data_IF_668747694421
#
_entry.id   IF_668747694421
#
_cell.length_a   1.000
_cell.length_b   1.000
_cell.length_c   1.000
_cell.angle_alpha   90.00
_cell.angle_beta   90.00
_cell.angle_gamma   90.00
#
_symmetry.space_group_name_H-M   'P 1'
#
loop_
_entity.id
_entity.type
_entity.pdbx_description
1 polymer ?
#
# COMPACT_ATOMS: atom_id res chain seq x y z
N UNK A 1 54.86 55.36 -13.50
CA UNK A 1 54.11 54.49 -14.79
C UNK A 1 53.75 52.86 -14.24
N UNK A 2 53.24 52.73 -13.29
CA UNK A 2 52.97 51.67 -12.73
C UNK A 2 51.60 51.69 -11.78
N UNK A 3 51.54 52.79 -11.29
CA UNK A 3 50.15 53.48 -10.19
C UNK A 3 48.83 53.81 -11.20
N UNK A 4 48.89 53.90 -12.92
CA UNK A 4 47.77 54.07 -13.57
C UNK A 4 47.01 52.63 -14.20
N UNK A 5 47.52 51.62 -13.86
CA UNK A 5 47.13 49.93 -14.04
C UNK A 5 46.39 49.49 -13.31
N UNK A 6 46.92 49.87 -11.90
CA UNK A 6 45.78 48.84 -10.68
C UNK A 6 44.77 49.33 -10.33
N UNK A 7 43.97 51.15 -10.92
CA UNK A 7 42.70 51.53 -10.63
C UNK A 7 41.80 51.10 -11.65
N UNK A 8 42.28 50.61 -12.73
CA UNK A 8 41.26 50.26 -13.69
C UNK A 8 41.25 48.90 -13.49
N UNK A 9 41.46 47.90 -12.82
CA UNK A 9 41.01 46.64 -12.55
C UNK A 9 40.10 46.16 -11.91
N UNK A 10 39.93 47.25 -10.41
CA UNK A 10 38.85 46.81 -9.70
C UNK A 10 37.60 47.23 -9.72
N UNK A 11 37.42 47.92 -10.93
CA UNK A 11 36.23 48.39 -11.09
C UNK A 11 35.66 47.93 -13.07
N UNK A 12 36.10 46.88 -12.80
CA UNK A 12 35.88 45.83 -14.24
C UNK A 12 34.96 44.33 -14.20
N UNK A 13 35.19 44.03 -12.61
CA UNK A 13 34.27 43.15 -12.28
C UNK A 13 32.90 43.54 -11.20
N UNK A 14 32.62 44.38 -11.04
CA UNK A 14 30.87 44.32 -11.16
C UNK A 14 30.20 44.83 -12.05
N UNK A 15 29.93 43.73 -12.98
CA UNK A 15 28.50 42.53 -12.90
C UNK A 15 28.55 41.72 -13.61
N UNK A 16 28.81 40.17 -12.71
CA UNK A 16 28.97 38.73 -12.94
C UNK A 16 27.99 38.50 -11.75
N UNK A 17 26.73 39.02 -11.31
CA UNK A 17 25.94 38.27 -10.44
C UNK A 17 24.33 38.56 -11.42
N UNK A 18 24.29 38.62 -12.28
CA UNK A 18 22.73 39.13 -12.82
C UNK A 18 22.41 37.78 -13.85
N UNK A 19 23.35 36.52 -13.78
CA UNK A 19 22.90 35.35 -14.53
C UNK A 19 22.73 34.18 -13.52
N UNK A 20 21.44 34.26 -12.67
CA UNK A 20 21.08 32.64 -11.95
C UNK A 20 19.88 33.25 -11.74
N UNK A 21 19.01 33.62 -12.34
CA UNK A 21 17.60 34.14 -11.67
C UNK A 21 16.70 32.82 -11.97
N UNK A 22 16.78 31.87 -11.02
CA UNK A 22 16.11 30.64 -11.30
C UNK A 22 16.36 29.58 -9.91
N UNK A 23 16.19 30.22 -8.91
CA UNK A 23 15.28 29.68 -7.49
C UNK A 23 15.63 30.77 -6.41
N UNK A 24 14.27 31.14 -6.04
CA UNK A 24 14.14 31.86 -5.33
C UNK A 24 14.68 31.79 -3.64
N UNK A 25 15.51 32.66 -3.43
CA UNK A 25 16.08 32.41 -2.16
C UNK A 25 17.02 33.94 -1.86
N UNK A 26 16.43 34.83 -1.30
CA UNK A 26 17.81 35.89 -1.24
C UNK A 26 16.81 37.44 -0.66
N UNK A 27 16.58 37.60 1.01
CA UNK A 27 15.98 38.69 1.39
C UNK A 27 17.14 39.97 1.39
N UNK A 28 16.41 40.78 0.83
CA UNK A 28 16.78 42.31 0.06
C UNK A 28 16.83 43.28 1.21
N UNK A 29 17.19 42.61 2.54
CA UNK A 29 17.44 43.73 3.64
C UNK A 29 18.97 43.58 3.87
N UNK A 30 19.47 41.98 3.79
CA UNK A 30 20.95 42.14 3.78
C UNK A 30 22.17 42.74 3.19
N UNK A 31 21.42 43.06 1.36
CA UNK A 31 22.28 44.06 0.04
C UNK A 31 22.14 45.15 1.08
N UNK A 32 21.35 45.97 1.67
CA UNK A 32 21.60 47.55 2.26
C UNK A 32 21.67 47.77 2.96
N UNK A 33 22.00 46.34 3.98
CA UNK A 33 22.68 46.66 5.09
C UNK A 33 24.68 46.46 4.67
N UNK A 34 25.05 46.02 3.74
CA UNK A 34 26.49 46.28 3.36
C UNK A 34 26.31 47.48 2.67
N UNK A 35 25.44 47.91 1.83
CA UNK A 35 25.88 49.54 1.01
C UNK A 35 26.11 50.66 2.10
N UNK A 36 25.13 50.24 3.17
CA UNK A 36 25.42 51.25 4.25
C UNK A 36 26.85 51.35 5.12
N UNK A 37 27.21 49.84 5.12
CA UNK A 37 28.56 49.72 5.91
C UNK A 37 30.01 50.32 4.79
N UNK A 38 30.05 50.46 3.60
CA UNK A 38 30.84 50.39 2.79
C UNK A 38 30.73 52.33 2.65
N UNK A 39 29.27 52.87 2.98
CA UNK A 39 29.44 54.61 2.86
C UNK A 39 30.30 54.88 4.33
N UNK A 40 29.98 54.01 5.15
CA UNK A 40 30.50 54.42 6.48
C UNK A 40 32.13 54.16 6.58
N UNK A 41 32.57 53.35 5.83
CA UNK A 41 33.77 53.73 5.86
C UNK A 41 34.66 54.99 4.96
N UNK A 42 34.03 54.60 3.56
CA UNK A 42 34.40 56.00 2.81
C UNK A 42 34.54 57.35 3.16
N UNK A 43 33.27 57.22 4.39
CA UNK A 43 33.05 59.17 5.12
C UNK A 43 34.04 58.67 6.27
N UNK A 44 34.73 57.81 7.14
CA UNK A 44 35.41 57.38 7.82
C UNK A 44 37.18 57.83 8.04
N UNK A 45 37.59 57.65 6.46
CA UNK A 45 38.90 57.74 5.53
C UNK A 45 39.12 58.67 5.05
N UNK A 46 37.98 59.12 4.43
CA UNK A 46 38.33 60.56 3.83
C UNK A 46 39.28 61.49 4.10
N UNK A 47 39.55 61.87 5.71
CA UNK A 47 40.54 62.52 5.36
C UNK A 47 41.50 62.17 6.15
N UNK A 48 41.79 61.07 5.90
CA UNK A 48 43.59 60.06 5.64
C UNK A 48 43.78 60.36 3.75
N UNK A 49 42.95 60.38 3.07
CA UNK A 49 43.29 60.60 1.83
C UNK A 49 43.73 61.71 1.24
N UNK A 50 42.88 62.97 1.92
CA UNK A 50 43.31 64.39 1.92
C UNK A 50 44.35 64.87 1.73
N UNK A 51 44.79 63.80 3.37
CA UNK A 51 46.03 64.16 4.11
C UNK A 51 46.81 64.16 3.33
N UNK A 52 47.12 62.62 2.57
CA UNK A 52 47.88 62.39 1.12
C UNK A 52 47.88 62.88 0.13
N UNK A 53 46.99 63.83 -0.37
CA UNK A 53 47.17 64.90 -1.59
C UNK A 53 47.70 65.64 -1.33
N UNK A 54 47.51 66.34 -0.16
CA UNK A 54 48.10 67.99 0.55
C UNK A 54 49.60 68.50 0.03
N UNK A 55 50.15 66.97 0.02
CA UNK A 55 51.56 67.30 -0.12
C UNK A 55 51.93 67.96 -0.92
N UNK A 56 52.06 68.84 -1.50
CA UNK A 56 52.64 69.74 -2.58
C UNK A 56 53.74 69.00 -2.68
N UNK A 57 54.08 68.68 -4.35
CA UNK A 57 55.95 68.77 -4.80
C UNK A 57 56.61 69.37 -4.72
N UNK A 58 57.40 69.09 -4.26
CA UNK A 58 58.45 70.75 -4.36
C UNK A 58 59.40 70.89 -6.10
N UNK A 59 58.50 72.09 -6.42
CA UNK A 59 59.17 72.83 -7.70
C UNK A 59 61.09 72.73 -7.80
N UNK A 60 61.12 72.12 -8.76
CA UNK A 60 62.84 72.44 -9.10
C UNK A 60 63.21 73.97 -9.47
N UNK A 61 64.18 73.96 -8.74
CA UNK A 61 65.98 74.69 -9.38
C UNK A 61 67.01 74.46 -8.42
N UNK A 62 68.47 74.11 -8.77
CA UNK A 62 69.43 74.07 -7.58
C UNK A 62 69.03 74.02 -6.15
N UNK A 63 68.97 72.86 -5.91
CA UNK A 63 69.32 72.65 -4.21
C UNK A 63 68.82 71.53 -3.86
N UNK A 64 69.71 70.57 -3.46
CA UNK A 64 70.11 69.32 -3.34
C UNK A 64 69.13 69.51 -2.19
N UNK A 65 68.02 69.26 -1.22
CA UNK A 65 67.45 69.07 -0.46
C UNK A 65 67.59 67.75 0.27
N UNK A 66 68.81 67.62 0.72
CA UNK A 66 69.35 66.21 1.51
C UNK A 66 68.45 66.13 2.92
N UNK A 67 67.16 65.69 2.71
CA UNK A 67 66.35 65.64 4.04
C UNK A 67 67.41 64.58 5.16
N UNK A 68 67.68 65.41 6.59
CA UNK A 68 68.76 64.76 7.28
C UNK A 68 68.01 63.27 7.24
N UNK A 69 69.30 62.18 7.25
CA UNK A 69 68.67 60.60 7.61
C UNK A 69 67.73 60.89 9.19
N UNK A 70 67.76 61.08 9.82
CA UNK A 70 66.95 61.01 10.95
C UNK A 70 65.53 61.62 11.35
N UNK A 71 65.05 63.09 9.82
CA UNK A 71 64.15 63.17 9.75
C UNK A 71 63.25 62.21 8.87
N UNK A 72 63.90 61.63 7.84
CA UNK A 72 63.23 60.41 6.68
C UNK A 72 63.13 59.44 7.73
N UNK A 73 63.88 58.89 8.98
CA UNK A 73 63.20 58.05 9.42
C UNK A 73 62.46 58.34 10.54
N UNK A 74 61.88 59.52 10.97
CA UNK A 74 61.20 59.55 11.88
C UNK A 74 59.88 59.33 11.20
N UNK A 75 59.93 60.32 9.61
CA UNK A 75 58.54 60.05 9.13
C UNK A 75 58.19 58.69 9.03
N UNK A 76 59.74 57.69 8.91
CA UNK A 76 59.23 56.14 8.62
C UNK A 76 58.26 55.35 9.68
N UNK A 77 58.74 56.05 10.86
CA UNK A 77 58.40 55.76 12.05
C UNK A 77 57.33 55.89 12.43
N UNK A 78 56.72 57.29 11.90
CA UNK A 78 55.05 57.64 11.96
C UNK A 78 54.37 56.76 11.47
N UNK A 79 55.34 56.19 9.86
CA UNK A 79 53.87 55.32 8.78
C UNK A 79 53.76 54.33 9.21
N UNK A 80 54.99 53.67 9.88
CA UNK A 80 54.71 52.21 10.24
C UNK A 80 53.65 52.39 11.55
N UNK A 81 53.96 53.19 12.57
CA UNK A 81 53.07 53.22 13.92
C UNK A 81 51.24 53.57 12.96
N UNK A 82 51.31 54.10 11.61
CA UNK A 82 49.59 54.21 11.32
C UNK A 82 49.42 53.01 10.85
N UNK A 83 50.25 52.62 9.89
CA UNK A 83 50.13 51.12 9.31
C UNK A 83 49.78 49.99 10.07
N UNK A 84 50.29 49.51 11.55
CA UNK A 84 49.73 49.48 12.63
C UNK A 84 48.52 49.41 12.88
N UNK A 85 48.19 50.17 13.40
CA UNK A 85 46.76 51.10 13.65
C UNK A 85 45.67 50.79 12.87
N UNK A 86 46.12 50.32 11.34
CA UNK A 86 45.04 50.51 10.49
C UNK A 86 45.32 48.79 10.63
N UNK A 87 46.23 48.38 10.85
CA UNK A 87 46.19 46.77 10.46
C UNK A 87 45.24 46.08 11.76
N UNK A 88 45.10 46.87 13.01
CA UNK A 88 44.50 46.47 13.97
C UNK A 88 43.07 47.15 14.02
N UNK A 89 42.81 48.02 13.04
CA UNK A 89 41.13 48.48 12.95
C UNK A 89 40.62 47.22 11.69
N UNK A 90 41.38 46.54 10.78
CA UNK A 90 41.21 45.86 10.07
C UNK A 90 41.08 44.55 10.46
N UNK A 91 41.82 44.02 11.29
CA UNK A 91 41.81 43.12 12.34
C UNK A 91 40.25 43.07 13.44
N UNK A 92 39.99 44.00 13.86
CA UNK A 92 38.65 44.12 14.92
C UNK A 92 37.67 44.42 13.81
N UNK A 93 37.51 45.05 12.98
CA UNK A 93 36.63 44.91 11.93
C UNK A 93 36.37 43.24 11.09
N UNK A 94 37.39 42.31 11.08
CA UNK A 94 37.40 41.39 10.43
C UNK A 94 36.55 40.20 11.50
N UNK A 95 37.27 40.64 12.35
CA UNK A 95 36.20 40.05 13.74
C UNK A 95 34.67 40.32 14.56
N UNK A 96 34.16 41.34 13.75
CA UNK A 96 33.14 42.19 14.12
C UNK A 96 31.93 41.27 12.85
N UNK A 97 33.21 40.83 11.93
CA UNK A 97 32.26 40.64 10.30
C UNK A 97 32.02 39.51 10.71
N UNK A 98 33.17 38.30 11.44
CA UNK A 98 32.88 37.30 11.23
C UNK A 98 31.61 36.91 12.57
N UNK A 99 31.44 37.98 13.28
CA UNK A 99 30.48 37.77 14.35
C UNK A 99 29.23 38.13 13.84
N UNK A 100 28.74 38.85 13.37
CA UNK A 100 27.93 39.33 12.28
C UNK A 100 27.58 38.28 11.74
N UNK A 101 28.20 36.88 10.75
CA UNK A 101 27.87 36.22 9.90
C UNK A 101 27.47 34.74 11.34
N UNK A 102 27.93 34.70 11.89
CA UNK A 102 27.66 33.82 13.07
C UNK A 102 26.35 34.31 13.68
N UNK A 103 25.93 35.57 13.88
CA UNK A 103 24.77 35.76 14.23
C UNK A 103 23.69 35.91 13.38
N UNK A 104 23.81 36.01 12.48
CA UNK A 104 22.97 35.77 10.61
C UNK A 104 22.97 34.31 10.67
N UNK A 105 23.89 33.55 10.67
CA UNK A 105 23.18 32.02 10.26
C UNK A 105 22.44 31.70 11.46
N UNK A 106 22.39 31.97 12.93
CA UNK A 106 21.40 31.71 13.57
C UNK A 106 20.43 32.40 13.84
N UNK A 107 20.44 33.43 13.22
CA UNK A 107 18.75 33.85 13.13
C UNK A 107 18.22 33.22 11.63
N UNK A 108 18.84 32.73 10.64
CA UNK A 108 18.60 31.86 9.55
C UNK A 108 18.19 30.37 9.97
N UNK A 109 18.55 29.62 11.62
CA UNK A 109 18.36 28.16 11.90
C UNK A 109 17.25 28.35 12.83
N UNK A 110 16.80 29.72 12.91
CA UNK A 110 15.92 29.95 13.85
C UNK A 110 14.57 29.91 12.95
N UNK A 111 14.50 30.62 12.16
CA UNK A 111 13.71 30.86 10.69
C UNK A 111 13.32 29.39 10.06
N UNK A 112 14.40 28.88 9.87
CA UNK A 112 14.05 27.42 9.17
C UNK A 112 12.99 26.72 10.18
N UNK A 113 13.77 26.53 11.68
CA UNK A 113 12.89 26.01 12.68
C UNK A 113 11.52 26.49 13.08
N UNK A 114 11.12 27.78 12.71
CA UNK A 114 9.91 28.57 12.58
C UNK A 114 8.83 27.96 11.54
N UNK A 115 9.78 28.07 10.54
CA UNK A 115 8.94 27.52 8.86
C UNK A 115 8.67 26.35 9.33
N UNK A 116 9.81 25.26 9.38
CA UNK A 116 9.25 23.76 9.83
C UNK A 116 7.92 23.57 10.68
N UNK A 117 7.95 25.00 11.93
CA UNK A 117 7.17 24.82 12.75
C UNK A 117 5.22 24.95 12.10
N UNK A 118 5.83 26.27 11.37
CA UNK A 118 4.44 26.42 10.96
C UNK A 118 4.15 25.86 9.71
N UNK A 119 4.49 25.05 9.21
CA UNK A 119 4.78 24.11 8.06
C UNK A 119 4.07 22.47 8.07
N UNK A 120 3.91 22.33 9.56
CA UNK A 120 3.46 21.36 10.45
C UNK A 120 2.58 21.49 11.21
N UNK A 121 1.87 23.12 11.28
CA UNK A 121 0.72 23.89 11.93
C UNK A 121 -0.01 24.03 10.72
N UNK A 122 0.70 24.30 9.90
CA UNK A 122 -0.33 24.45 8.87
C UNK A 122 -0.99 23.05 7.76
N UNK A 123 -0.05 22.05 8.08
CA UNK A 123 -0.59 20.50 7.39
C UNK A 123 -1.51 20.16 8.20
N UNK A 124 -1.29 20.17 9.43
CA UNK A 124 -2.50 20.00 10.85
C UNK A 124 -3.90 20.91 10.55
N UNK A 125 -4.07 22.25 9.96
CA UNK A 125 -4.71 23.25 9.93
C UNK A 125 -5.55 22.62 8.19
N UNK A 126 -4.62 22.17 7.42
CA UNK A 126 -5.46 22.06 6.32
C UNK A 126 -6.09 20.73 6.16
N UNK A 127 -5.68 19.60 7.04
CA UNK A 127 -6.23 18.45 7.29
C UNK A 127 -7.97 19.04 7.91
N UNK A 128 -7.96 20.11 8.55
CA UNK A 128 -9.42 20.25 9.02
C UNK A 128 -10.39 21.19 8.57
N UNK A 129 -10.16 21.89 7.52
CA UNK A 129 -10.79 22.44 6.40
C UNK A 129 -10.81 21.93 5.53
N UNK A 130 -11.51 21.05 5.16
CA UNK A 130 -11.79 19.99 3.94
C UNK A 130 -12.41 18.88 4.32
N UNK A 131 -12.80 18.08 5.62
CA UNK A 131 -13.82 17.46 6.12
C UNK A 131 -14.39 17.44 5.23
N UNK A 132 -14.81 17.77 3.72
CA UNK A 132 -16.21 16.45 3.46
C UNK A 132 -16.60 15.47 4.17
N UNK A 133 -17.76 15.26 5.12
CA UNK A 133 -17.87 14.33 5.40
C UNK A 133 -18.04 12.92 4.56
N UNK A 134 -16.66 12.17 4.39
CA UNK A 134 -16.27 11.28 4.08
C UNK A 134 -17.11 10.27 4.38
N UNK A 135 -18.02 9.96 3.91
CA UNK A 135 -18.96 9.37 5.28
C UNK A 135 -18.51 7.28 4.41
N UNK A 136 -17.51 6.52 5.71
CA UNK A 136 -16.97 5.19 5.28
C UNK A 136 -18.30 4.00 5.15
N UNK A 137 -18.49 3.32 4.06
CA UNK A 137 -18.91 2.61 4.01
C UNK A 137 -19.16 1.36 5.47
N UNK A 138 -19.91 0.98 5.84
CA UNK A 138 -20.24 0.05 6.86
C UNK A 138 -19.61 -1.11 6.81
N UNK A 139 -18.62 -1.92 7.76
CA UNK A 139 -17.99 -3.13 7.85
C UNK A 139 -18.14 -3.74 8.89
N UNK A 140 -18.18 -4.79 8.87
CA UNK A 140 -18.55 -5.93 9.97
C UNK A 140 -17.38 -7.01 10.73
N UNK A 141 -17.54 -6.82 11.64
CA UNK A 141 -16.68 -7.64 12.39
C UNK A 141 -17.66 -9.62 12.44
N UNK A 142 -17.85 -10.30 11.60
CA UNK A 142 -18.71 -11.20 11.63
C UNK A 142 -18.38 -12.19 12.60
N UNK A 143 -17.13 -12.62 12.75
CA UNK A 143 -16.53 -14.15 13.10
C UNK A 143 -15.45 -13.59 14.14
N UNK A 144 -14.91 -14.70 14.81
CA UNK A 144 -13.48 -14.40 15.51
C UNK A 144 -13.16 -15.73 16.21
N UNK A 145 -12.08 -16.02 15.97
CA UNK A 145 -11.24 -17.44 17.00
C UNK A 145 -10.27 -17.25 17.44
N UNK A 146 -9.95 -17.17 18.68
CA UNK A 146 -8.72 -16.66 19.54
C UNK A 146 -7.79 -18.36 19.91
N UNK A 147 -8.58 -18.95 19.49
CA UNK A 147 -8.27 -21.12 20.18
C UNK A 147 -8.85 -21.71 19.16
N UNK A 148 -8.00 -22.94 18.80
CA UNK A 148 -6.57 -23.08 19.14
C UNK A 148 -5.46 -22.18 18.25
N UNK A 149 -4.40 -21.85 19.00
CA UNK A 149 -3.45 -21.01 18.39
C UNK A 149 -3.24 -21.18 16.91
N UNK A 150 -3.19 -22.21 16.21
CA UNK A 150 -3.07 -22.53 14.62
C UNK A 150 -4.18 -22.18 14.36
N UNK A 151 -5.03 -21.89 14.80
CA UNK A 151 -6.83 -21.53 13.60
C UNK A 151 -7.26 -20.40 14.18
N UNK A 152 -5.97 -18.89 14.86
CA UNK A 152 -6.53 -17.63 15.12
C UNK A 152 -6.75 -17.16 14.03
N UNK A 153 -8.42 -16.43 14.13
CA UNK A 153 -8.53 -15.33 12.82
C UNK A 153 -9.44 -14.27 13.13
N UNK A 154 -9.44 -13.45 12.44
CA UNK A 154 -10.36 -12.43 12.45
C UNK A 154 -11.21 -12.14 10.85
N UNK A 155 -12.73 -12.33 10.96
CA UNK A 155 -13.54 -12.42 9.32
C UNK A 155 -14.20 -11.12 9.53
N UNK A 156 -14.01 -10.39 8.35
CA UNK A 156 -14.80 -8.95 8.63
C UNK A 156 -16.36 -9.26 7.26
N UNK A 157 -17.04 -8.57 7.42
CA UNK A 157 -17.85 -8.83 6.52
C UNK A 157 -18.54 -7.70 5.49
N UNK A 158 -18.53 -7.29 4.86
CA UNK A 158 -19.48 -6.44 4.16
C UNK A 158 -20.18 -6.06 3.84
N UNK A 159 -21.15 -5.82 4.30
CA UNK A 159 -23.53 -5.91 4.31
C UNK A 159 -23.50 -4.61 3.14
N UNK A 160 -22.36 -4.07 2.33
CA UNK A 160 -22.85 -3.16 1.43
C UNK A 160 -23.07 -4.18 -0.18
N UNK A 161 -24.01 -3.81 -1.12
CA UNK A 161 -23.67 -4.04 -2.20
C UNK A 161 -22.73 -3.40 -3.24
N UNK A 162 -21.99 -2.91 -2.67
CA UNK A 162 -20.80 -2.92 -3.41
C UNK A 162 -19.16 -2.63 -2.99
N UNK A 163 -18.53 -3.05 -3.58
CA UNK A 163 -16.96 -3.52 -3.06
C UNK A 163 -16.27 -2.11 -2.25
N UNK A 164 -15.52 -2.26 -0.83
CA UNK A 164 -15.01 -1.40 -0.51
C UNK A 164 -13.41 -1.38 0.18
N UNK A 165 -13.09 -0.11 -0.23
CA UNK A 165 -11.49 -0.56 -0.10
C UNK A 165 -11.10 -0.49 1.04
N UNK A 166 -10.15 -0.94 1.83
CA UNK A 166 -10.12 -1.33 3.19
C UNK A 166 -8.19 -0.60 3.63
N UNK A 167 -7.98 0.55 2.21
CA UNK A 167 -7.10 1.17 2.62
C UNK A 167 -7.37 1.98 3.42
N UNK A 168 -6.44 2.56 4.83
CA UNK A 168 -6.37 3.35 5.73
C UNK A 168 -7.09 2.22 6.66
N UNK A 169 -8.10 1.39 6.67
CA UNK A 169 -8.99 0.81 7.77
C UNK A 169 -7.87 -0.09 8.92
N UNK A 170 -8.37 0.06 10.17
CA UNK A 170 -7.00 -0.86 11.16
C UNK A 170 -8.23 -1.41 11.94
N UNK A 171 -7.39 -2.69 12.67
CA UNK A 171 -7.68 -3.45 13.99
C UNK A 171 -7.39 -2.43 15.20
N UNK A 172 -7.71 -2.35 16.20
CA UNK A 172 -7.53 -2.46 17.50
C UNK A 172 -8.07 -3.48 18.43
N UNK A 173 -6.99 -4.02 19.16
CA UNK A 173 -7.64 -4.40 20.31
C UNK A 173 -7.43 -4.27 21.78
N UNK A 174 -8.07 -5.08 22.90
CA UNK A 174 -8.08 -4.51 24.30
C UNK A 174 -8.55 -5.48 24.56
N UNK A 175 -7.30 -5.93 25.63
CA UNK A 175 -7.47 -7.24 26.36
C UNK A 175 -8.24 -7.25 27.71
N UNK A 176 -8.86 -8.33 28.30
CA UNK A 176 -9.48 -8.17 29.34
C UNK A 176 -9.16 -7.11 30.47
N UNK A 177 -7.73 -7.16 30.96
CA UNK A 177 -7.11 -6.28 31.74
C UNK A 177 -6.49 -5.06 31.65
N UNK A 178 -6.41 -4.70 30.11
CA UNK A 178 -6.12 -3.52 29.70
C UNK A 178 -7.36 -2.50 29.53
N UNK A 179 -6.21 -1.37 30.19
CA UNK A 179 -7.02 0.08 30.31
C UNK A 179 -7.07 0.69 28.47
N UNK A 180 -6.32 0.66 28.27
CA UNK A 180 -6.27 1.28 26.17
C UNK A 180 -6.15 0.11 25.52
N UNK A 181 -6.29 0.74 24.08
CA UNK A 181 -6.40 0.25 22.52
C UNK A 181 -4.92 -0.15 22.64
N UNK A 182 -4.87 -1.26 22.00
CA UNK A 182 -3.96 -2.08 21.47
C UNK A 182 -4.05 -2.48 20.02
N UNK A 183 -2.55 -1.99 19.21
CA UNK A 183 -2.89 -2.41 17.44
C UNK A 183 -2.89 -4.10 17.05
N UNK A 184 -3.79 -4.24 16.49
CA UNK A 184 -4.16 -6.13 16.49
C UNK A 184 -4.06 -6.33 14.90
N UNK A 185 -4.04 -5.18 14.16
CA UNK A 185 -3.86 -5.64 12.41
C UNK A 185 -4.22 -4.38 12.11
N UNK A 186 -2.88 -3.53 11.27
CA UNK A 186 -2.14 -2.42 11.01
C UNK A 186 -2.90 -1.86 9.99
N UNK A 187 -3.29 -0.30 9.43
CA UNK A 187 -3.84 -0.05 8.46
C UNK A 187 -2.87 -0.48 6.90
N UNK A 188 -1.32 -0.61 6.95
CA UNK A 188 -0.69 -0.76 6.04
C UNK A 188 -0.91 -2.42 5.49
N UNK A 189 -1.11 -3.33 7.01
CA UNK A 189 -1.71 -5.08 6.23
C UNK A 189 -3.08 -4.74 5.29
N UNK A 190 -3.90 -3.47 5.67
CA UNK A 190 -5.01 -3.44 4.97
C UNK A 190 -4.98 -2.61 3.18
N UNK A 191 -3.57 -2.18 3.20
CA UNK A 191 -3.25 -1.23 2.19
C UNK A 191 -3.38 -2.38 0.71
N UNK A 192 -4.36 -1.23 0.02
CA UNK A 192 -4.71 -1.97 -1.21
C UNK A 192 -5.51 -3.40 -1.12
N UNK A 193 -6.22 -3.42 0.11
CA UNK A 193 -7.60 -4.88 -0.15
C UNK A 193 -8.45 -4.10 -0.33
N UNK A 194 -9.25 -4.71 -1.04
CA UNK A 194 -10.69 -4.60 -1.28
C UNK A 194 -11.14 -5.93 -0.62
N UNK A 195 -12.59 -5.28 -0.01
CA UNK A 195 -13.33 -6.58 0.42
C UNK A 195 -14.81 -6.28 -0.37
N UNK A 196 -15.05 -7.30 -1.28
CA UNK A 196 -16.38 -7.29 -2.34
C UNK A 196 -17.65 -6.91 -2.05
N UNK A 197 -18.41 -6.41 -2.83
CA UNK A 197 -19.73 -6.23 -2.45
C UNK A 197 -20.88 -7.60 -0.99
N UNK A 198 -21.30 -7.82 -0.16
CA UNK A 198 -21.69 -8.62 0.50
C UNK A 198 -20.98 -10.22 0.41
N UNK A 199 -19.24 -9.68 0.84
CA UNK A 199 -18.42 -10.80 0.68
C UNK A 199 -17.72 -10.52 2.04
N UNK A 200 -17.16 -11.53 2.39
CA UNK A 200 -16.05 -12.14 4.00
C UNK A 200 -14.24 -11.36 3.17
N UNK A 201 -13.75 -11.09 4.44
CA UNK A 201 -12.73 -10.55 4.00
C UNK A 201 -11.54 -11.37 5.67
N UNK A 202 -10.73 -12.44 5.70
CA UNK A 202 -10.24 -13.26 6.29
C UNK A 202 -9.05 -12.65 6.76
N UNK A 203 -8.54 -12.39 7.98
CA UNK A 203 -6.94 -12.22 8.30
C UNK A 203 -6.91 -13.20 9.22
N UNK A 204 -5.99 -13.96 8.99
CA UNK A 204 -5.72 -15.69 9.90
C UNK A 204 -3.81 -15.54 10.26
N UNK A 205 -4.25 -16.35 11.24
CA UNK A 205 -2.86 -16.71 11.72
C UNK A 205 -1.86 -17.46 10.44
N UNK A 206 -2.44 -18.58 10.42
CA UNK A 206 -2.54 -19.94 9.28
C UNK A 206 -2.90 -19.74 8.09
N UNK A 207 -2.56 -20.48 6.68
CA UNK A 207 -2.67 -20.01 5.25
C UNK A 207 -4.05 -20.66 5.41
N UNK A 208 -5.06 -20.37 6.06
CA UNK A 208 -6.93 -20.58 5.92
C UNK A 208 -7.59 -19.37 4.31
N UNK A 209 -5.92 -19.45 3.16
CA UNK A 209 -6.85 -19.08 2.48
C UNK A 209 -6.81 -17.44 3.10
N UNK A 210 -6.32 -16.87 3.83
CA UNK A 210 -6.91 -15.34 4.39
C UNK A 210 -6.52 -14.51 3.42
N UNK A 211 -7.17 -13.66 3.52
CA UNK A 211 -6.98 -12.36 2.66
C UNK A 211 -5.45 -11.39 3.15
N UNK A 212 -5.55 -11.82 4.42
CA UNK A 212 -4.26 -11.27 4.78
C UNK A 212 -3.53 -12.63 6.02
N UNK A 213 -2.61 -13.23 5.81
CA UNK A 213 -2.26 -13.77 6.74
C UNK A 213 -0.76 -13.00 7.50
N UNK A 214 -1.04 -13.00 8.85
CA UNK A 214 -0.71 -12.59 9.99
C UNK A 214 -0.10 -13.83 10.88
N UNK A 215 1.30 -14.25 10.50
CA UNK A 215 1.60 -15.43 11.53
C UNK A 215 1.97 -14.80 13.01
N UNK A 216 1.89 -13.35 13.58
CA UNK A 216 2.22 -12.84 14.47
C UNK A 216 0.54 -12.60 14.97
N UNK A 217 -0.62 -12.48 14.92
CA UNK A 217 -1.93 -12.16 14.74
C UNK A 217 -2.15 -12.63 16.83
N UNK A 218 -2.12 -12.07 17.54
CA UNK A 218 -1.93 -11.99 18.93
C UNK A 218 -3.54 -12.17 19.35
N UNK A 219 -4.33 -13.16 19.48
CA UNK A 219 -5.84 -12.98 20.16
C UNK A 219 -5.70 -13.77 21.11
N UNK A 220 -6.34 -13.15 21.98
CA UNK A 220 -6.62 -14.58 23.32
C UNK A 220 -8.00 -14.31 23.66
N UNK A 221 -8.73 -15.59 24.07
CA UNK A 221 -10.12 -15.81 24.73
C UNK A 221 -10.14 -13.73 25.79
N UNK A 222 -11.58 -13.76 25.45
CA UNK A 222 -12.15 -12.16 25.72
C UNK A 222 -11.11 -10.81 25.65
N UNK A 223 -10.44 -10.98 23.98
CA UNK A 223 -10.58 -9.71 23.39
C UNK A 223 -11.47 -8.78 22.76
N UNK A 224 -11.44 -7.35 22.91
CA UNK A 224 -12.84 -6.67 22.35
C UNK A 224 -11.72 -6.06 21.42
N UNK A 225 -12.18 -6.52 20.23
CA UNK A 225 -11.92 -5.50 18.90
C UNK A 225 -12.73 -4.72 18.50
N UNK A 226 -12.39 -3.50 17.59
CA UNK A 226 -13.21 -2.53 16.97
C UNK A 226 -12.71 -2.87 15.46
N UNK A 227 -12.45 -2.52 14.54
CA UNK A 227 -12.65 -1.89 13.49
C UNK A 227 -12.58 -1.03 13.32
N UNK A 228 -11.74 0.49 12.73
CA UNK A 228 -11.77 1.69 12.71
C UNK A 228 -11.80 1.99 11.34
N UNK A 229 -12.28 3.15 10.86
CA UNK A 229 -12.34 3.47 9.19
C UNK A 229 -10.69 4.52 9.26
N UNK A 230 -10.68 4.98 8.28
CA UNK A 230 -9.57 6.05 8.22
C UNK A 230 -9.28 7.29 9.01
N UNK A 231 -10.94 7.59 9.18
CA UNK A 231 -10.85 8.45 10.16
C UNK A 231 -10.91 8.67 11.43
N UNK A 232 -10.76 6.99 12.22
CA UNK A 232 -10.19 6.49 13.35
C UNK A 232 -11.77 6.48 13.81
N UNK A 233 -12.89 6.36 12.65
CA UNK A 233 -14.06 6.03 13.55
C UNK A 233 -14.33 4.46 13.84
N UNK A 234 -15.41 4.24 14.27
CA UNK A 234 -15.71 2.98 14.99
C UNK A 234 -16.72 2.43 13.84
N UNK A 235 -16.62 1.12 13.11
CA UNK A 235 -17.17 0.86 12.42
C UNK A 235 -18.16 -0.36 12.71
N UNK A 236 -17.15 -1.21 13.53
CA UNK A 236 -17.67 -2.36 14.73
C UNK A 236 -16.97 -2.72 15.70
N UNK A 237 -17.07 -4.07 16.19
CA UNK A 237 -17.24 -3.99 17.59
C UNK A 237 -17.54 -5.73 18.14
N UNK A 238 -16.19 -6.49 18.50
CA UNK A 238 -16.48 -7.58 18.44
C UNK A 238 -15.77 -8.17 20.12
N UNK A 239 -16.49 -9.45 20.44
CA UNK A 239 -15.40 -10.21 21.33
C UNK A 239 -15.17 -11.73 21.08
N UNK A 240 -13.62 -11.68 21.49
CA UNK A 240 -13.23 -13.13 21.11
C UNK A 240 -14.17 -13.77 21.80
N UNK A 241 -15.01 -14.98 21.06
CA UNK A 241 -15.42 -16.28 22.15
C UNK A 241 -15.08 -16.62 22.78
N UNK A 242 -15.36 -17.13 23.93
CA UNK A 242 -14.69 -18.71 24.53
C UNK A 242 -15.55 -19.60 23.87
N UNK A 243 -15.30 -20.85 23.57
CA UNK A 243 -16.29 -21.98 23.16
C UNK A 243 -16.11 -22.32 24.19
N UNK A 244 -17.11 -21.82 25.57
CA UNK A 244 -17.92 -23.03 26.49
C UNK A 244 -19.06 -22.77 25.76
N UNK A 245 -19.99 -24.08 25.28
CA UNK A 245 -21.12 -24.54 25.54
C UNK A 245 -21.61 -24.58 26.60
N UNK A 246 -22.79 -23.83 27.09
CA UNK A 246 -23.50 -24.27 27.90
C UNK A 246 -24.37 -22.85 28.23
N UNK A 247 -25.41 -23.29 27.43
CA UNK A 247 -26.92 -23.22 27.46
C UNK A 247 -27.33 -21.94 28.39
N UNK A 248 -28.17 -20.93 28.05
CA UNK A 248 -28.91 -19.56 29.23
C UNK A 248 -28.61 -18.38 28.78
N UNK A 249 -30.09 -18.14 27.63
CA UNK A 249 -30.23 -16.92 27.24
C UNK A 249 -30.54 -15.38 28.41
N UNK A 250 -30.25 -14.38 27.21
CA UNK A 250 -31.23 -13.42 26.94
C UNK A 250 -30.81 -12.47 26.39
N UNK A 251 -31.56 -11.68 25.63
CA UNK A 251 -32.32 -10.34 25.34
C UNK A 251 -30.96 -9.23 24.51
N UNK A 252 -30.82 -9.53 23.58
CA UNK A 252 -30.35 -8.24 22.85
C UNK A 252 -30.91 -8.63 21.39
N UNK A 253 -32.01 -7.95 20.82
CA UNK A 253 -32.08 -7.73 19.56
C UNK A 253 -31.24 -7.44 18.40
N UNK A 254 -30.34 -8.11 18.11
CA UNK A 254 -29.38 -7.82 17.08
C UNK A 254 -30.32 -8.19 15.72
N UNK A 255 -30.85 -7.62 14.65
CA UNK A 255 -31.32 -8.01 13.68
C UNK A 255 -29.84 -8.40 12.59
N UNK A 256 -29.56 -9.63 13.64
CA UNK A 256 -28.48 -10.42 12.03
C UNK A 256 -29.40 -10.90 11.07
N UNK A 257 -29.07 -10.47 10.09
CA UNK A 257 -29.71 -10.90 8.21
C UNK A 257 -29.76 -12.29 8.84
N UNK A 258 -30.56 -12.95 8.56
CA UNK A 258 -31.06 -14.16 7.95
C UNK A 258 -29.69 -15.30 7.43
N UNK A 259 -29.47 -16.22 7.60
CA UNK A 259 -28.13 -16.87 7.00
C UNK A 259 -28.06 -16.94 5.84
N UNK A 260 -27.45 -16.29 4.57
CA UNK A 260 -27.53 -16.28 3.65
C UNK A 260 -27.29 -17.75 3.16
N UNK A 261 -28.15 -18.42 1.85
CA UNK A 261 -28.66 -19.68 1.71
C UNK A 261 -27.92 -19.56 0.10
N UNK A 262 -26.45 -20.12 -0.18
CA UNK A 262 -26.77 -20.20 -1.66
C UNK A 262 -27.25 -21.28 -2.40
N UNK A 263 -27.90 -21.15 -3.82
CA UNK A 263 -28.03 -22.17 -4.71
C UNK A 263 -27.21 -23.37 -5.09
N UNK A 264 -27.46 -24.38 -5.26
CA UNK A 264 -26.23 -25.90 -5.30
C UNK A 264 -25.92 -25.07 -6.65
N UNK A 265 -24.74 -25.25 -6.64
CA UNK A 265 -24.18 -25.32 -8.23
C UNK A 265 -23.12 -26.25 -8.38
N UNK A 266 -23.21 -27.42 -9.07
CA UNK A 266 -22.35 -29.00 -9.41
C UNK A 266 -21.36 -28.14 -10.15
N UNK A 267 -20.18 -29.13 -9.97
CA UNK A 267 -19.14 -29.60 -11.13
C UNK A 267 -19.68 -30.15 -12.25
N UNK A 268 -19.46 -30.31 -13.59
CA UNK A 268 -19.92 -30.90 -14.62
C UNK A 268 -19.28 -31.69 -15.34
N UNK A 269 -18.26 -30.97 -15.92
CA UNK A 269 -17.29 -31.47 -16.35
C UNK A 269 -16.63 -31.14 -16.24
N UNK A 270 -15.02 -32.23 -16.38
CA UNK A 270 -13.86 -32.30 -16.06
C UNK A 270 -12.62 -32.56 -16.97
N UNK A 271 -11.93 -31.45 -17.89
CA UNK A 271 -10.94 -32.47 -19.18
C UNK A 271 -9.42 -31.70 -18.20
N UNK A 272 -8.67 -32.93 -18.09
CA UNK A 272 -7.22 -33.13 -17.67
C UNK A 272 -5.92 -33.10 -18.62
N UNK A 273 -6.51 -33.22 -20.12
CA UNK A 273 -5.59 -33.28 -21.16
C UNK A 273 -6.74 -33.17 -22.18
N UNK A 274 -5.86 -32.73 -23.90
CA UNK A 274 -4.54 -31.98 -23.45
C UNK A 274 -4.15 -30.70 -22.48
N UNK A 275 -3.01 -30.37 -22.12
CA UNK A 275 -2.97 -28.90 -21.11
C UNK A 275 -3.50 -27.84 -22.25
N UNK A 276 -3.44 -27.71 -23.29
CA UNK A 276 -4.28 -26.47 -24.06
C UNK A 276 -5.54 -26.46 -23.99
N UNK A 277 -6.36 -27.70 -23.56
CA UNK A 277 -7.57 -28.09 -23.81
C UNK A 277 -8.34 -28.29 -22.56
N UNK A 278 -7.74 -27.98 -21.28
CA UNK A 278 -7.98 -28.55 -19.96
C UNK A 278 -8.90 -27.24 -19.62
N UNK A 279 -10.00 -27.67 -18.82
CA UNK A 279 -10.97 -26.97 -18.46
C UNK A 279 -11.54 -27.64 -17.21
N UNK A 280 -12.67 -26.97 -16.15
CA UNK A 280 -13.51 -27.38 -15.24
C UNK A 280 -14.94 -26.22 -15.78
N UNK A 281 -15.76 -27.18 -15.37
CA UNK A 281 -17.51 -26.40 -15.99
C UNK A 281 -18.08 -26.89 -14.97
N UNK A 282 -18.97 -25.56 -14.72
CA UNK A 282 -20.03 -25.25 -13.71
C UNK A 282 -21.31 -25.66 -14.54
N UNK A 283 -22.30 -26.33 -13.81
CA UNK A 283 -23.64 -26.05 -14.00
C UNK A 283 -24.64 -25.49 -12.78
N UNK A 284 -25.28 -24.82 -13.36
CA UNK A 284 -26.51 -24.11 -12.32
C UNK A 284 -28.27 -25.00 -12.41
N UNK A 285 -28.36 -25.74 -11.55
CA UNK A 285 -29.55 -26.37 -11.44
C UNK A 285 -31.00 -25.58 -11.16
N UNK A 286 -30.74 -24.34 -11.44
CA UNK A 286 -31.57 -24.09 -10.68
C UNK A 286 -32.63 -23.22 -11.52
N UNK A 287 -33.78 -22.75 -11.47
CA UNK A 287 -34.72 -21.87 -12.34
C UNK A 287 -34.27 -20.17 -12.44
N UNK A 288 -32.82 -20.01 -11.84
CA UNK A 288 -32.98 -18.80 -11.69
C UNK A 288 -30.70 -18.50 -12.49
N UNK A 289 -31.07 -17.38 -12.47
CA UNK A 289 -29.82 -16.88 -12.58
C UNK A 289 -28.66 -17.15 -11.17
N UNK A 290 -27.67 -17.03 -11.15
CA UNK A 290 -26.72 -17.19 -9.81
C UNK A 290 -25.47 -16.35 -9.74
N UNK A 291 -25.34 -15.28 -9.19
CA UNK A 291 -23.84 -14.46 -9.19
C UNK A 291 -22.87 -15.63 -8.37
N UNK A 292 -21.84 -15.56 -9.10
CA UNK A 292 -20.62 -16.40 -8.71
C UNK A 292 -20.17 -15.87 -7.82
N UNK A 293 -20.12 -14.47 -7.57
CA UNK A 293 -19.36 -13.61 -6.51
C UNK A 293 -19.19 -14.29 -5.03
N UNK A 294 -17.78 -13.86 -5.29
CA UNK A 294 -17.31 -14.42 -3.67
C UNK A 294 -17.44 -16.31 -4.05
N UNK A 295 -17.34 -16.77 -4.57
CA UNK A 295 -17.53 -18.26 -5.04
C UNK A 295 -16.40 -18.28 -5.43
N UNK A 296 -15.24 -19.76 -5.11
CA UNK A 296 -14.07 -20.03 -5.34
C UNK A 296 -14.02 -21.99 -5.44
N UNK A 297 -13.00 -22.09 -6.08
CA UNK A 297 -12.77 -23.64 -6.62
C UNK A 297 -11.57 -23.86 -5.84
N UNK A 298 -11.71 -24.94 -4.88
CA UNK A 298 -10.42 -25.24 -4.61
C UNK A 298 -9.93 -26.94 -5.09
N UNK A 299 -8.66 -27.38 -4.63
CA UNK A 299 -8.16 -28.62 -4.86
C UNK A 299 -7.48 -29.16 -3.82
N UNK A 300 -7.15 -31.19 -4.05
CA UNK A 300 -6.25 -31.76 -3.73
C UNK A 300 -5.61 -32.25 -4.35
N UNK A 301 -4.20 -32.74 -4.43
CA UNK A 301 -3.78 -33.85 -4.98
C UNK A 301 -3.79 -34.97 -4.51
N UNK A 302 -3.50 -36.24 -5.27
CA UNK A 302 -3.32 -37.80 -4.30
C UNK A 302 -2.99 -37.92 -3.36
N UNK A 303 -1.61 -37.63 -3.25
CA UNK A 303 -0.93 -37.33 -1.41
C UNK A 303 -1.92 -36.85 -0.17
N UNK A 304 -2.80 -35.35 -0.85
CA UNK A 304 -3.68 -35.06 0.01
C UNK A 304 -4.65 -35.61 0.91
N UNK A 305 -4.35 -36.49 2.21
CA UNK A 305 -5.52 -36.97 3.08
C UNK A 305 -6.77 -35.77 2.70
N UNK A 306 -7.68 -36.37 3.49
CA UNK A 306 -9.22 -35.49 3.69
C UNK A 306 -8.90 -34.73 5.24
N UNK A 307 -8.30 -34.28 5.77
CA UNK A 307 -7.73 -34.15 6.90
C UNK A 307 -6.77 -32.59 6.36
N UNK A 308 -5.76 -32.97 5.70
CA UNK A 308 -5.53 -32.01 4.72
C UNK A 308 -6.02 -30.63 4.38
N UNK A 309 -4.89 -29.74 4.09
CA UNK A 309 -6.13 -27.74 3.86
C UNK A 309 -6.14 -28.11 2.24
N UNK A 310 -7.44 -27.69 1.74
CA UNK A 310 -7.42 -27.47 0.41
C UNK A 310 -6.87 -26.22 0.06
N UNK A 311 -6.05 -25.98 -1.27
CA UNK A 311 -5.31 -25.84 -2.04
C UNK A 311 -5.71 -24.71 -2.92
N UNK A 312 -5.69 -23.70 -3.15
CA UNK A 312 -6.39 -22.68 -4.42
C UNK A 312 -6.02 -23.36 -5.88
N UNK A 313 -7.29 -23.84 -6.35
CA UNK A 313 -7.21 -23.88 -7.64
C UNK A 313 -7.80 -22.41 -8.40
N UNK A 314 -8.95 -22.42 -8.23
CA UNK A 314 -9.43 -20.67 -8.94
C UNK A 314 -10.02 -19.69 -8.15
N UNK A 315 -9.40 -18.50 -7.34
CA UNK A 315 -9.77 -17.71 -6.35
C UNK A 315 -10.70 -17.15 -6.89
N UNK A 316 -11.60 -16.37 -5.61
CA UNK A 316 -12.75 -15.68 -5.63
C UNK A 316 -12.87 -14.46 -6.88
N UNK A 317 -11.56 -13.42 -6.80
CA UNK A 317 -11.80 -12.75 -7.79
C UNK A 317 -11.99 -13.05 -8.96
N UNK A 318 -11.54 -14.30 -9.31
CA UNK A 318 -11.99 -15.13 -10.84
C UNK A 318 -13.54 -14.74 -10.59
N UNK A 319 -13.90 -15.07 -10.08
CA UNK A 319 -15.55 -15.13 -9.92
C UNK A 319 -16.27 -13.74 -10.04
N UNK A 320 -15.57 -12.53 -9.36
CA UNK A 320 -16.28 -11.40 -8.92
C UNK A 320 -16.97 -10.56 -10.40
N UNK A 321 -17.90 -10.81 -9.92
CA UNK A 321 -18.86 -9.90 -10.94
C UNK A 321 -20.07 -10.86 -12.48
N UNK A 322 -19.42 -12.48 -11.91
CA UNK A 322 -19.65 -13.56 -12.74
C UNK A 322 -20.97 -13.80 -12.58
N UNK A 323 -21.70 -14.27 -13.62
CA UNK A 323 -23.52 -15.03 -13.18
C UNK A 323 -23.20 -16.04 -14.31
N UNK A 324 -24.08 -16.86 -13.96
CA UNK A 324 -24.36 -18.49 -14.23
C UNK A 324 -25.84 -18.37 -14.57
N UNK A 325 -26.46 -18.61 -15.59
CA UNK A 325 -27.54 -18.52 -16.34
C UNK A 325 -28.48 -19.96 -15.51
N UNK A 326 -30.22 -19.25 -15.64
CA UNK A 326 -30.68 -20.71 -15.14
C UNK A 326 -30.35 -22.01 -16.13
N UNK A 327 -29.82 -23.20 -15.27
CA UNK A 327 -29.94 -23.88 -16.44
C UNK A 327 -28.68 -24.26 -17.42
N UNK A 328 -28.01 -23.46 -16.49
CA UNK A 328 -26.93 -22.89 -17.86
C UNK A 328 -25.07 -23.45 -17.26
N UNK A 329 -24.55 -22.93 -17.98
CA UNK A 329 -23.24 -23.94 -17.78
C UNK A 329 -22.12 -22.70 -17.68
N UNK A 330 -21.03 -22.44 -16.79
CA UNK A 330 -20.25 -21.59 -16.49
C UNK A 330 -18.46 -22.47 -16.87
N UNK A 331 -17.98 -22.07 -17.89
CA UNK A 331 -16.67 -22.59 -17.85
C UNK A 331 -15.66 -21.72 -17.72
N UNK A 332 -14.77 -22.50 -16.95
CA UNK A 332 -13.07 -22.13 -16.76
C UNK A 332 -11.93 -23.05 -17.17
N UNK A 333 -11.23 -22.22 -17.87
CA UNK A 333 -10.55 -22.80 -18.99
C UNK A 333 -8.87 -22.28 -19.08
N UNK A 334 -7.87 -22.59 -19.37
CA UNK A 334 -6.42 -22.00 -19.68
C UNK A 334 -6.96 -21.66 -20.98
N UNK A 335 -7.35 -21.53 -22.47
CA UNK A 335 -6.50 -20.83 -23.36
C UNK A 335 -8.63 -20.68 -24.30
N UNK A 336 -8.14 -20.33 -25.07
CA UNK A 336 -9.22 -19.41 -25.90
C UNK A 336 -9.24 -20.72 -26.78
N UNK A 337 -9.05 -21.95 -26.38
CA UNK A 337 -9.47 -22.96 -28.01
C UNK A 337 -10.91 -23.28 -27.79
N UNK A 338 -11.65 -22.95 -26.84
CA UNK A 338 -13.29 -22.80 -26.89
C UNK A 338 -13.51 -21.32 -26.76
N UNK A 339 -13.21 -20.76 -28.07
CA UNK A 339 -14.13 -19.22 -28.01
C UNK A 339 -15.23 -19.22 -28.27
N UNK A 340 -15.73 -18.42 -27.33
CA UNK A 340 -17.44 -18.32 -27.18
C UNK A 340 -18.16 -19.38 -26.50
N UNK A 341 -17.64 -19.82 -26.10
CA UNK A 341 -18.22 -20.95 -24.30
C UNK A 341 -17.45 -20.68 -22.71
N UNK A 342 -16.45 -19.43 -22.91
CA UNK A 342 -15.25 -19.95 -21.76
C UNK A 342 -16.08 -18.24 -20.93
N UNK A 343 -15.91 -18.78 -20.06
CA UNK A 343 -16.03 -17.21 -18.88
C UNK A 343 -15.01 -16.87 -18.36
N UNK A 344 -14.32 -17.56 -17.59
CA UNK A 344 -12.91 -17.48 -16.93
C UNK A 344 -11.62 -18.29 -17.91
N UNK A 345 -10.95 -16.82 -17.91
CA UNK A 345 -9.40 -17.57 -18.68
C UNK A 345 -8.08 -17.66 -17.34
N UNK A 346 -8.01 -18.49 -16.84
CA UNK A 346 -6.61 -18.71 -15.74
C UNK A 346 -5.91 -20.01 -16.36
N UNK A 347 -4.78 -20.14 -15.99
CA UNK A 347 -3.86 -21.77 -15.55
C UNK A 347 -4.38 -22.58 -14.47
N UNK A 348 -5.25 -23.42 -15.57
CA UNK A 348 -5.63 -24.76 -14.65
C UNK A 348 -4.09 -25.59 -14.93
N UNK A 349 -3.97 -25.90 -13.22
CA UNK A 349 -3.11 -26.79 -13.08
C UNK A 349 -3.62 -28.11 -12.66
N UNK A 350 -4.66 -28.73 -13.59
CA UNK A 350 -5.02 -30.13 -13.28
C UNK A 350 -4.71 -31.29 -13.56
N UNK A 351 -3.99 -32.41 -12.84
CA UNK A 351 -3.68 -33.45 -12.95
C UNK A 351 -4.07 -34.88 -12.66
N UNK A 352 -3.94 -35.99 -12.83
CA UNK A 352 -4.90 -37.03 -13.03
C UNK A 352 -4.83 -37.22 -10.76
N UNK A 353 -5.72 -37.50 -10.61
CA UNK A 353 -5.75 -37.98 -9.08
C UNK A 353 -5.95 -36.82 -7.96
N UNK A 354 -7.15 -36.14 -8.79
CA UNK A 354 -7.22 -34.57 -8.09
C UNK A 354 -8.70 -34.79 -7.33
N UNK A 355 -8.60 -34.18 -6.43
CA UNK A 355 -10.16 -33.50 -6.01
C UNK A 355 -10.16 -32.28 -6.07
N UNK A 356 -11.72 -31.72 -5.97
CA UNK A 356 -12.18 -30.22 -6.48
C UNK A 356 -13.27 -29.89 -5.69
N UNK A 357 -13.17 -28.89 -5.42
CA UNK A 357 -14.23 -28.50 -4.49
C UNK A 357 -15.03 -27.14 -4.89
N UNK A 358 -15.91 -27.39 -5.19
CA UNK A 358 -16.50 -25.26 -5.44
C UNK A 358 -17.24 -25.02 -3.84
N UNK A 359 -17.07 -23.59 -3.66
CA UNK A 359 -17.29 -23.31 -2.30
C UNK A 359 -18.20 -21.86 -2.90
N UNK A 360 -19.27 -21.88 -2.23
CA UNK A 360 -19.89 -20.63 -1.87
C UNK A 360 -19.01 -19.16 -1.06
N UNK A 361 -19.78 -18.18 -0.65
CA UNK A 361 -19.36 -17.43 -0.29
C UNK A 361 -19.42 -17.54 1.73
N UNK A 362 -20.10 -18.35 1.63
CA UNK A 362 -20.06 -19.34 3.35
C UNK A 362 -18.87 -19.84 3.64
N UNK A 363 -18.12 -20.93 2.20
CA UNK A 363 -17.02 -21.37 2.80
C UNK A 363 -17.46 -22.69 2.74
N UNK A 364 -18.92 -22.52 2.58
CA UNK A 364 -19.38 -24.37 2.42
C UNK A 364 -18.95 -24.98 0.76
N UNK A 365 -19.30 -26.13 0.50
CA UNK A 365 -18.73 -27.23 -0.30
C UNK A 365 -20.33 -27.22 -0.84
N UNK A 366 -20.71 -26.61 -2.13
CA UNK A 366 -21.49 -26.25 -3.15
C UNK A 366 -21.58 -28.10 -3.58
N UNK A 367 -20.45 -27.95 -4.45
CA UNK A 367 -19.98 -29.23 -5.14
C UNK A 367 -18.60 -30.21 -4.59
N UNK A 368 -18.22 -31.28 -4.66
CA UNK A 368 -16.89 -32.02 -4.05
C UNK A 368 -16.89 -33.20 -5.83
N UNK A 369 -15.71 -33.31 -6.24
CA UNK A 369 -15.51 -34.13 -7.14
C UNK A 369 -14.14 -35.28 -6.66
N UNK A 370 -13.77 -35.82 -6.44
CA UNK A 370 -12.19 -36.56 -6.71
C UNK A 370 -12.55 -37.72 -7.64
N UNK A 371 -11.73 -38.06 -8.21
CA UNK A 371 -11.49 -38.86 -9.28
C UNK A 371 -10.24 -39.66 -9.73
N UNK A 372 -10.14 -40.71 -10.18
CA UNK A 372 -8.90 -41.39 -10.13
C UNK A 372 -8.42 -42.07 -8.11
N UNK A 373 -7.51 -41.99 -7.79
CA UNK A 373 -6.81 -42.04 -7.09
C UNK A 373 -6.75 -41.03 -5.62
N UNK A 374 -7.46 -39.51 -6.53
CA UNK A 374 -8.05 -38.46 -4.85
C UNK A 374 -8.47 -39.55 -3.52
N UNK A 375 -7.89 -38.67 -2.42
CA UNK A 375 -7.76 -39.54 -1.01
C UNK A 375 -9.33 -38.51 -0.53
N UNK A 376 -9.75 -37.51 -0.71
CA UNK A 376 -10.46 -36.75 -0.56
C UNK A 376 -11.93 -36.29 -2.07
N UNK A 377 -12.53 -36.95 -1.47
CA UNK A 377 -14.08 -37.10 -2.47
C UNK A 377 -15.08 -37.53 -1.67
N UNK A 378 -16.48 -37.48 -2.10
CA UNK A 378 -17.42 -37.66 -1.09
C UNK A 378 -17.95 -39.35 -0.90
N UNK A 379 -18.54 -39.81 -1.04
CA UNK A 379 -19.00 -41.15 -1.09
C UNK A 379 -17.25 -41.90 -1.67
N UNK A 380 -17.40 -42.40 -2.74
CA UNK A 380 -16.44 -43.01 -3.63
C UNK A 380 -15.97 -42.04 -4.29
N UNK A 381 -14.90 -42.07 -5.27
CA UNK A 381 -13.93 -41.62 -6.19
C UNK A 381 -14.89 -42.19 -7.25
N UNK A 382 -14.28 -41.18 -8.18
CA UNK A 382 -14.50 -41.68 -10.10
C UNK A 382 -13.40 -42.77 -10.49
N UNK A 383 -13.05 -44.04 -10.50
CA UNK A 383 -11.60 -44.40 -10.66
C UNK A 383 -10.79 -44.23 -11.78
N UNK A 384 -11.45 -43.60 -12.66
CA UNK A 384 -11.15 -43.29 -13.93
C UNK A 384 -10.44 -41.92 -14.05
N UNK A 385 -9.03 -41.78 -14.61
CA UNK A 385 -8.55 -40.89 -14.80
C UNK A 385 -9.17 -40.24 -16.57
N UNK A 386 -9.67 -39.73 -17.28
CA UNK A 386 -9.55 -39.46 -19.04
C UNK A 386 -8.38 -38.97 -19.82
N UNK A 387 -7.93 -40.07 -20.67
CA UNK A 387 -7.11 -39.39 -21.67
C UNK A 387 -7.39 -38.72 -22.43
N UNK A 388 -6.33 -38.59 -23.43
CA UNK A 388 -6.94 -37.57 -24.54
C UNK A 388 -7.98 -37.32 -25.41
N UNK A 389 -8.74 -35.99 -25.29
CA UNK A 389 -10.32 -36.24 -26.33
C UNK A 389 -10.80 -36.88 -25.62
N UNK A 390 -10.70 -37.29 -23.84
CA UNK A 390 -11.95 -37.56 -22.72
C UNK A 390 -12.23 -36.34 -21.86
N UNK A 391 -13.29 -37.09 -21.23
CA UNK A 391 -13.31 -35.56 -20.30
C UNK A 391 -14.02 -36.94 -19.38
N UNK A 392 -14.18 -36.64 -17.82
CA UNK A 392 -14.96 -36.77 -16.39
C UNK A 392 -16.27 -35.69 -16.73
N UNK A 393 -17.59 -36.55 -16.93
CA UNK A 393 -18.58 -35.81 -16.98
C UNK A 393 -19.61 -36.40 -16.30
N UNK A 394 -20.01 -35.55 -15.76
CA UNK A 394 -21.68 -35.77 -14.79
C UNK A 394 -22.52 -36.28 -15.61
N UNK A 395 -23.28 -37.33 -14.96
CA UNK A 395 -24.38 -38.03 -15.57
C UNK A 395 -25.62 -37.56 -15.48
N UNK A 396 -26.43 -36.70 -16.68
CA UNK A 396 -27.41 -36.08 -16.95
C UNK A 396 -28.53 -37.34 -16.83
N UNK A 397 -29.23 -37.22 -15.75
CA UNK A 397 -30.49 -37.78 -15.51
C UNK A 397 -32.04 -37.42 -16.47
N UNK A 398 -32.62 -38.02 -17.57
CA UNK A 398 -33.30 -37.08 -18.39
C UNK A 398 -34.59 -37.60 -17.70
N UNK A 399 -35.04 -38.22 -16.75
CA UNK A 399 -36.59 -37.86 -16.16
C UNK A 399 -36.43 -36.34 -15.30
N UNK A 400 -35.16 -36.59 -14.18
CA UNK A 400 -35.30 -35.23 -13.95
C UNK A 400 -34.67 -33.99 -14.16
N UNK A 401 -34.24 -34.02 -15.29
CA UNK A 401 -33.89 -33.45 -16.70
C UNK A 401 -33.05 -31.97 -15.52
N UNK A 402 -31.51 -32.87 -15.11
CA UNK A 402 -30.45 -32.30 -14.49
C UNK A 402 -29.67 -33.20 -14.21
N UNK A 403 -28.48 -33.11 -13.58
CA UNK A 403 -26.99 -33.54 -12.99
C UNK A 403 -27.39 -34.62 -11.87
N UNK A 404 -27.08 -35.80 -12.14
CA UNK A 404 -26.97 -36.74 -10.88
C UNK A 404 -25.83 -36.01 -10.04
N UNK A 405 -26.67 -36.07 -8.43
CA UNK A 405 -25.80 -35.37 -7.44
C UNK A 405 -26.23 -36.28 -6.23
N UNK A 406 -25.67 -37.16 -6.36
CA UNK A 406 -25.65 -38.44 -5.25
C UNK A 406 -25.03 -38.35 -3.84
N UNK A 407 -24.37 -37.58 -4.02
CA UNK A 407 -23.34 -37.46 -2.80
C UNK A 407 -22.28 -39.02 -3.25
N UNK A 408 -22.26 -39.69 -4.70
CA UNK A 408 -21.14 -40.20 -4.91
C UNK A 408 -20.46 -40.10 -6.21
N UNK A 409 -19.11 -39.90 -6.38
CA UNK A 409 -18.56 -39.52 -6.97
C UNK A 409 -18.50 -40.54 -8.50
N UNK A 410 -18.29 -41.50 -7.73
CA UNK A 410 -18.40 -43.20 -8.55
C UNK A 410 -19.48 -43.37 -9.60
N UNK A 411 -20.78 -43.28 -8.91
CA UNK A 411 -22.17 -43.63 -9.48
C UNK A 411 -22.37 -41.92 -10.69
N UNK A 412 -22.29 -40.69 -9.73
CA UNK A 412 -22.39 -39.42 -10.46
C UNK A 412 -21.57 -39.31 -11.82
N UNK A 413 -20.46 -40.05 -11.56
CA UNK A 413 -19.57 -39.51 -13.27
C UNK A 413 -19.03 -40.50 -14.09
N UNK A 414 -19.44 -39.97 -15.32
CA UNK A 414 -18.88 -41.27 -16.11
C UNK A 414 -17.44 -40.68 -16.96
N UNK A 415 -16.94 -41.37 -18.42
CA UNK A 415 -15.82 -41.16 -18.95
C UNK A 415 -16.66 -40.63 -20.20
N UNK A 416 -16.33 -39.36 -20.64
CA UNK A 416 -17.65 -38.64 -21.53
C UNK A 416 -16.25 -37.85 -22.75
N UNK A 417 -17.02 -37.70 -23.72
CA UNK A 417 -16.87 -36.61 -24.80
C UNK A 417 -16.83 -35.25 -24.30
N UNK A 418 -15.78 -34.78 -24.25
CA UNK A 418 -15.85 -33.20 -23.99
C UNK A 418 -16.78 -32.70 -24.72
N UNK A 419 -17.84 -31.88 -24.21
CA UNK A 419 -19.31 -31.10 -24.22
C UNK A 419 -18.77 -29.91 -23.53
N UNK A 420 -17.91 -29.16 -23.49
CA UNK A 420 -17.99 -27.48 -23.77
C UNK A 420 -19.52 -26.61 -23.65
N UNK A 421 -20.09 -26.26 -22.75
CA UNK A 421 -21.25 -25.41 -22.72
C UNK A 421 -22.59 -25.93 -23.35
N UNK A 422 -22.37 -27.51 -23.04
CA UNK A 422 -23.61 -28.89 -23.11
C UNK A 422 -23.82 -29.40 -22.66
N UNK A 423 -24.72 -30.01 -22.60
CA UNK A 423 -25.03 -31.73 -22.13
C UNK A 423 -24.13 -32.35 -22.11
N UNK A 424 -23.38 -33.14 -21.05
CA UNK A 424 -22.50 -34.13 -21.12
C UNK A 424 -22.78 -35.46 -22.13
N UNK A 425 -22.27 -36.01 -23.21
CA UNK A 425 -22.04 -37.34 -23.87
C UNK A 425 -21.27 -38.26 -23.25
N UNK A 426 -21.87 -39.06 -22.46
CA UNK A 426 -21.62 -40.12 -22.07
C UNK A 426 -20.94 -41.14 -23.20
N UNK A 427 -19.16 -41.45 -22.88
CA UNK A 427 -18.90 -42.48 -23.99
C UNK A 427 -19.41 -43.92 -23.31
N UNK A 428 -20.12 -44.71 -24.20
CA UNK A 428 -20.65 -45.92 -24.43
C UNK A 428 -19.49 -47.28 -24.54
N UNK A 429 -19.22 -47.48 -23.52
CA UNK A 429 -18.29 -48.59 -24.04
C UNK A 429 -18.57 -49.91 -24.86
N UNK A 430 -18.05 -49.72 -25.97
CA UNK A 430 -18.31 -51.07 -26.49
C UNK A 430 -17.75 -52.38 -26.55
#
# INVERSE_FOLDING_TARGET
MLGRVILRWLFLFLPAFVVLFSAGFFDSKSFTASLNQLDILEKQNTPIFDALLSLDPPATEEGKVVLADEEKQNLIDDLKEKIDLINRQISDLLEEQNQLEYEEMKEEEKEDEEDEKEQEQEQEQEQDKNKQAVTYPEILISETLASPISQRFIKLFNPNDFSVSLTGWYLQRKTQNADSWSSCVSSTNFENKTIYAHSYFLIARENFNANILLPDLILSESNSLVLKNPNGEISATALTANVTSTGGGSGGGSNSPAPVVYPKILISEIQISPIGKRFIELYNPTDKQVSLTGWYLQRKTKSASMDDLWSSCVSSPNFAGKIIGSNDYFMISRDSYYVGSNDIFTILSITPDNSFAFKNPNREISDKVGFGLAQDFETASFLTNPEDGQSIGRVFDGESQTYKDTDDNSVDFKLSTPTPGKENEILTQN
#
